data_IF_827371417355
#
_entry.id   IF_827371417355
#
_cell.length_a   1.000
_cell.length_b   1.000
_cell.length_c   1.000
_cell.angle_alpha   90.00
_cell.angle_beta   90.00
_cell.angle_gamma   90.00
#
_symmetry.space_group_name_H-M   'P 1'
#
loop_
_entity.id
_entity.type
_entity.pdbx_description
1 polymer ?
#
# COMPACT_ATOMS: atom_id res chain seq x y z
N UNK A 1 2.33 -2.26 -9.65
CA UNK A 1 0.96 -1.74 -8.78
C UNK A 1 0.81 -1.99 -7.59
N UNK A 2 -0.30 -2.74 -6.99
CA UNK A 2 -0.18 -2.88 -5.20
C UNK A 2 0.58 -3.88 -4.69
N UNK A 3 0.92 -4.85 -5.72
CA UNK A 3 1.90 -6.15 -5.10
C UNK A 3 3.35 -5.66 -5.23
N UNK A 4 3.76 -4.57 -6.57
CA UNK A 4 4.94 -3.96 -6.69
C UNK A 4 5.28 -3.16 -4.99
N UNK A 5 4.74 -2.09 -4.59
CA UNK A 5 4.43 -1.47 -3.69
C UNK A 5 4.60 -2.37 -2.12
N UNK A 6 3.73 -3.14 -2.06
CA UNK A 6 4.08 -4.14 -1.39
C UNK A 6 5.63 -4.48 -0.85
N UNK A 7 5.95 -4.74 -1.95
CA UNK A 7 7.34 -5.44 -2.28
C UNK A 7 8.32 -4.34 -1.79
N UNK A 8 8.36 -3.25 -2.72
CA UNK A 8 9.05 -2.07 -2.00
C UNK A 8 9.00 -1.72 -0.46
N UNK A 9 7.89 -1.84 -0.06
CA UNK A 9 7.45 -1.25 1.23
C UNK A 9 8.07 -2.53 2.47
N UNK A 10 8.39 -3.73 1.78
CA UNK A 10 8.87 -5.00 2.44
C UNK A 10 7.77 -5.35 3.47
N UNK A 11 6.62 -5.31 2.81
CA UNK A 11 5.14 -5.43 3.80
C UNK A 11 5.23 -7.27 2.87
N UNK A 12 5.18 -8.20 4.16
CA UNK A 12 4.95 -9.29 4.55
C UNK A 12 4.02 -10.50 3.07
N UNK A 13 4.03 -10.98 2.13
CA UNK A 13 3.57 -11.46 1.05
C UNK A 13 2.41 -12.20 1.52
N UNK A 14 1.95 -12.73 2.69
CA UNK A 14 0.89 -13.48 3.38
C UNK A 14 -0.07 -12.33 3.80
N UNK A 15 0.68 -11.64 4.67
CA UNK A 15 -0.34 -10.24 5.24
C UNK A 15 -1.19 -9.95 5.27
N UNK A 16 -2.56 -9.81 5.14
CA UNK A 16 -3.45 -9.37 4.71
C UNK A 16 -4.09 -7.57 4.99
N UNK A 17 -4.10 -6.91 4.15
CA UNK A 17 -4.57 -5.61 4.53
C UNK A 17 -5.46 -4.71 4.00
N UNK A 18 -6.40 -3.99 4.70
CA UNK A 18 -7.45 -2.77 3.93
C UNK A 18 -6.85 -2.40 3.10
N UNK A 19 -7.70 -2.43 2.16
CA UNK A 19 -7.31 -1.39 0.62
C UNK A 19 -8.11 -0.44 0.52
N UNK A 20 -8.09 0.92 1.02
CA UNK A 20 -8.97 2.24 0.70
C UNK A 20 -8.41 2.64 -0.61
N UNK A 21 -9.47 3.06 -1.04
CA UNK A 21 -9.68 3.78 -2.51
C UNK A 21 -10.35 5.10 -2.68
N UNK A 22 -9.87 5.79 -3.05
CA UNK A 22 -9.79 7.66 -3.16
C UNK A 22 -9.64 8.25 -4.61
N UNK A 23 -10.97 9.07 -4.74
CA UNK A 23 -11.36 9.34 -6.02
C UNK A 23 -12.14 8.71 -7.18
N UNK A 24 -12.07 7.97 -6.72
CA UNK A 24 -12.87 6.75 -7.91
C UNK A 24 -14.30 7.05 -8.67
N UNK A 25 -14.06 7.08 -9.69
CA UNK A 25 -15.12 7.69 -10.51
C UNK A 25 -16.25 6.36 -10.54
N UNK A 26 -17.37 6.48 -11.38
CA UNK A 26 -18.90 5.32 -10.68
C UNK A 26 -17.91 4.25 -12.04
N UNK A 27 -17.64 4.53 -13.31
CA UNK A 27 -17.19 3.45 -13.73
C UNK A 27 -15.88 2.01 -13.09
N UNK A 28 -15.08 3.41 -12.10
CA UNK A 28 -13.90 2.14 -11.57
C UNK A 28 -14.78 2.21 -10.61
N UNK A 29 -15.65 2.67 -9.62
CA UNK A 29 -16.50 1.68 -8.50
C UNK A 29 -17.20 0.49 -8.95
N UNK A 30 -18.02 0.32 -10.12
CA UNK A 30 -18.19 -0.98 -10.46
C UNK A 30 -17.93 -2.22 -11.22
N UNK A 31 -16.11 -1.50 -11.55
CA UNK A 31 -15.15 -2.41 -12.05
C UNK A 31 -14.80 -3.16 -10.67
N UNK A 32 -14.60 -1.94 -9.51
CA UNK A 32 -14.12 -2.53 -8.52
C UNK A 32 -14.77 -3.37 -7.60
N UNK A 33 -16.22 -3.80 -7.68
CA UNK A 33 -17.18 -4.34 -6.92
C UNK A 33 -17.06 -5.48 -8.03
N UNK A 34 -17.35 -5.27 -9.57
CA UNK A 34 -17.29 -6.54 -10.14
C UNK A 34 -16.23 -7.46 -10.07
N UNK A 35 -14.91 -6.92 -9.82
CA UNK A 35 -13.99 -7.51 -9.66
C UNK A 35 -12.99 -7.87 -8.01
N UNK A 36 -14.40 -7.64 -7.05
CA UNK A 36 -13.43 -7.44 -5.78
C UNK A 36 -12.80 -8.71 -5.14
N UNK A 37 -13.41 -9.85 -5.29
CA UNK A 37 -13.34 -11.11 -5.02
C UNK A 37 -11.56 -11.37 -5.80
N UNK A 38 -11.20 -11.14 -6.67
CA UNK A 38 -10.30 -11.51 -7.88
C UNK A 38 -9.08 -10.41 -7.18
N UNK A 39 -9.21 -8.90 -6.36
CA UNK A 39 -8.51 -7.98 -6.18
C UNK A 39 -7.90 -8.90 -5.01
N UNK A 40 -8.99 -8.87 -3.94
CA UNK A 40 -8.65 -9.38 -2.96
C UNK A 40 -7.82 -11.07 -2.72
N UNK A 41 -8.10 -11.48 -3.48
CA UNK A 41 -7.57 -13.15 -3.57
C UNK A 41 -5.59 -12.69 -4.52
N UNK A 42 -5.76 -12.07 -5.44
CA UNK A 42 -4.35 -11.50 -6.04
C UNK A 42 -3.67 -10.31 -5.19
N UNK A 43 -4.01 -9.26 -5.03
CA UNK A 43 -3.53 -8.45 -3.84
C UNK A 43 -3.25 -8.82 -2.58
N UNK A 44 -4.34 -9.46 -2.16
CA UNK A 44 -4.05 -10.39 -0.78
C UNK A 44 -4.34 -9.24 0.37
N UNK A 45 -5.25 -8.41 0.33
CA UNK A 45 -6.17 -6.98 0.40
C UNK A 45 -7.56 -7.93 1.07
N UNK A 46 -7.75 -7.41 2.44
CA UNK A 46 -8.96 -7.80 2.78
C UNK A 46 -10.12 -6.69 2.63
N UNK A 47 -10.90 -6.01 3.18
CA UNK A 47 -11.73 -5.07 3.34
C UNK A 47 -11.54 -4.29 2.66
N UNK A 48 -12.50 -3.89 1.03
CA UNK A 48 -12.29 -2.58 0.07
C UNK A 48 -13.13 -1.47 0.63
N UNK A 49 -12.95 -0.22 0.80
CA UNK A 49 -13.67 0.96 1.60
C UNK A 49 -13.24 1.93 0.71
N UNK A 50 -14.39 2.93 0.17
CA UNK A 50 -13.99 3.95 -0.35
C UNK A 50 -14.06 5.05 0.84
N UNK A 51 -12.92 6.09 1.12
CA UNK A 51 -12.83 7.06 1.75
C UNK A 51 -12.07 8.45 1.08
N UNK A 52 -12.47 9.67 1.24
CA UNK A 52 -12.11 10.59 0.85
C UNK A 52 -10.58 10.99 0.87
N UNK A 53 -10.01 10.56 1.79
CA UNK A 53 -8.67 10.71 2.07
C UNK A 53 -7.99 9.39 2.54
N UNK A 54 -6.63 9.46 1.87
CA UNK A 54 -5.40 8.22 2.36
C UNK A 54 -5.22 8.53 4.16
N UNK A 55 -5.06 7.21 4.92
CA UNK A 55 -4.69 7.50 6.37
C UNK A 55 -3.20 7.52 6.57
N UNK A 56 -2.90 8.40 7.06
CA UNK A 56 -1.25 8.80 7.72
C UNK A 56 -0.86 7.34 7.73
N UNK A 57 0.22 7.42 6.66
CA UNK A 57 1.59 6.05 7.38
C UNK A 57 0.70 4.89 6.35
N UNK A 58 0.26 5.37 4.91
CA UNK A 58 0.17 4.37 4.02
C UNK A 58 0.56 4.59 2.76
N UNK A 59 0.88 3.44 1.93
CA UNK A 59 1.34 3.54 0.72
C UNK A 59 0.54 3.57 0.13
N UNK A 60 0.62 4.76 -1.05
CA UNK A 60 -0.30 5.24 -2.09
C UNK A 60 0.03 5.00 -3.86
N UNK A 61 -1.10 4.67 -4.45
CA UNK A 61 -0.57 4.61 -5.67
C UNK A 61 -1.50 5.20 -6.53
N UNK A 62 -0.97 6.37 -7.81
CA UNK A 62 -2.51 6.66 -8.16
C UNK A 62 -2.88 5.67 -9.39
N UNK A 63 -3.52 5.50 -9.85
CA UNK A 63 -4.31 4.95 -11.04
C UNK A 63 -5.34 5.53 -11.75
N UNK A 64 -5.03 6.20 -12.59
CA UNK A 64 -5.57 7.17 -13.64
C UNK A 64 -6.12 8.06 -12.70
N UNK A 65 -7.90 8.10 -12.05
CA UNK A 65 -8.62 9.64 -11.37
C UNK A 65 -8.33 8.90 -10.12
N UNK A 66 -8.23 7.58 -9.40
CA UNK A 66 -8.31 6.81 -8.49
C UNK A 66 -7.13 6.71 -7.44
N UNK A 67 -7.10 6.83 -6.31
CA UNK A 67 -5.80 6.80 -5.58
C UNK A 67 -6.47 5.52 -4.78
N UNK A 68 -5.17 4.61 -4.92
CA UNK A 68 -5.70 3.43 -4.03
C UNK A 68 -4.41 3.35 -2.85
N UNK A 69 -4.67 3.33 -1.75
CA UNK A 69 -3.83 3.73 -0.36
C UNK A 69 -4.02 2.28 0.42
N UNK A 70 -2.99 1.64 0.25
CA UNK A 70 -2.54 0.53 1.36
C UNK A 70 -1.87 0.80 3.19
N UNK A 71 -2.82 0.83 4.22
CA UNK A 71 -2.29 1.35 5.12
C UNK A 71 -1.48 0.12 5.64
N UNK A 72 0.23 1.12 6.18
CA UNK A 72 0.90 0.36 6.48
C UNK A 72 0.79 -0.26 8.01
N UNK A 73 0.66 0.59 8.71
CA UNK A 73 0.45 0.75 10.49
C UNK A 73 1.25 -0.46 10.87
N UNK A 74 0.07 -1.61 10.93
CA UNK A 74 0.45 -3.08 11.76
C UNK A 74 0.82 -3.83 10.91
N UNK A 75 1.49 -3.44 9.63
CA UNK A 75 1.97 -4.53 8.30
C UNK A 75 3.85 -4.34 8.34
N UNK A 76 4.17 -3.20 8.62
CA UNK A 76 5.53 -3.08 8.79
C UNK A 76 6.14 -2.68 9.99
N UNK A 77 6.87 -3.57 10.50
CA UNK A 77 7.63 -2.96 11.54
C UNK A 77 8.56 -1.30 10.92
N UNK A 78 7.98 -0.48 11.57
CA UNK A 78 8.46 1.27 11.11
C UNK A 78 10.19 1.36 11.10
N UNK A 79 9.93 1.02 12.84
CA UNK A 79 11.18 0.91 13.58
C UNK A 79 12.20 0.20 13.21
N UNK A 80 12.31 -0.80 12.55
CA UNK A 80 13.22 -1.85 11.76
C UNK A 80 13.58 -1.40 10.62
N UNK A 81 12.68 -0.53 10.20
CA UNK A 81 12.77 -0.14 8.66
C UNK A 81 13.95 1.49 8.61
N UNK A 82 13.29 2.06 9.38
CA UNK A 82 14.07 3.16 9.94
C UNK A 82 15.20 3.33 10.42
N UNK A 83 15.85 1.99 11.26
CA UNK A 83 17.38 1.59 11.89
C UNK A 83 17.71 1.10 10.72
N UNK A 84 16.80 0.96 9.79
CA UNK A 84 17.81 0.31 8.82
C UNK A 84 18.08 0.98 7.95
N UNK A 85 17.68 2.23 7.11
CA UNK A 85 17.88 3.09 6.46
C UNK A 85 18.71 4.19 7.22
N UNK A 86 18.57 4.25 8.41
CA UNK A 86 19.69 4.89 9.17
C UNK A 86 21.10 4.36 8.99
N UNK A 87 21.51 2.97 9.16
CA UNK A 87 22.42 2.31 8.63
C UNK A 87 23.37 2.62 7.49
N UNK A 88 22.01 2.37 6.26
CA UNK A 88 22.65 2.44 5.24
C UNK A 88 23.11 3.86 4.52
N UNK A 89 22.31 5.04 5.07
CA UNK A 89 22.96 6.73 5.20
C UNK A 89 23.91 6.52 5.76
N UNK A 90 24.50 5.68 6.89
CA UNK A 90 25.84 5.97 7.72
C UNK A 90 27.10 5.27 6.92
N UNK A 91 26.40 4.29 6.19
CA UNK A 91 27.77 3.90 5.56
C UNK A 91 28.13 4.57 3.99
N UNK A 92 26.64 5.58 3.39
CA UNK A 92 27.12 6.16 2.17
C UNK A 92 28.14 7.16 2.60
N UNK A 93 27.78 7.83 3.95
CA UNK A 93 28.22 9.08 4.59
C UNK A 93 29.83 8.84 4.85
N UNK A 94 29.85 7.55 5.15
CA UNK A 94 31.55 6.94 5.54
C UNK A 94 33.18 6.63 4.39
N UNK A 95 31.83 6.51 3.32
CA UNK A 95 32.22 6.36 1.75
C UNK A 95 32.38 7.64 1.33
N UNK A 96 31.99 8.96 1.93
CA UNK A 96 32.83 10.20 1.35
C UNK A 96 33.44 10.65 2.01
#
# INVERSE_FOLDING_TARGET
GIRSVRSEMNVPPAAIAPLMVIGANTLTHERLERHAQAIKRLARVGDIALVDAPPKGSAQIVLNEATISLPLGSLIDLQAEATRLQKELAKVTEEI
#
